data_IF_958632467637
#
_entry.id   IF_958632467637
#
_cell.length_a   1.000
_cell.length_b   1.000
_cell.length_c   1.000
_cell.angle_alpha   90.00
_cell.angle_beta   90.00
_cell.angle_gamma   90.00
#
_symmetry.space_group_name_H-M   'P 1'
#
loop_
_entity.id
_entity.type
_entity.pdbx_description
1 polymer ?
#
# COMPACT_ATOMS: atom_id res chain seq x y z
N UNK A 1 -11.40 18.11 14.65
CA UNK A 1 -10.82 16.45 14.10
C UNK A 1 -9.49 17.19 13.58
N UNK A 2 -8.36 16.88 13.84
CA UNK A 2 -7.08 16.78 13.12
C UNK A 2 -7.09 15.91 11.97
N UNK A 3 -6.71 16.41 10.48
CA UNK A 3 -6.56 15.94 9.47
C UNK A 3 -5.86 14.49 9.83
N UNK A 4 -6.54 13.49 9.10
CA UNK A 4 -5.87 12.17 9.32
C UNK A 4 -4.02 12.07 8.92
N UNK A 5 -4.21 12.90 7.72
CA UNK A 5 -2.21 12.90 7.05
C UNK A 5 -1.73 13.67 8.06
N UNK A 6 -2.59 15.06 8.93
CA UNK A 6 -1.51 15.48 10.12
C UNK A 6 -1.25 14.75 10.60
N UNK A 7 -2.49 13.38 11.11
CA UNK A 7 -1.94 13.08 12.61
C UNK A 7 -1.33 11.68 12.07
N UNK A 8 -0.45 10.83 10.73
CA UNK A 8 -0.20 10.35 10.38
C UNK A 8 0.98 10.80 10.04
N UNK A 9 2.02 11.72 10.08
CA UNK A 9 2.68 12.09 9.45
C UNK A 9 3.76 12.97 10.87
N UNK A 10 2.48 13.62 12.02
CA UNK A 10 3.20 13.74 13.34
C UNK A 10 3.48 12.37 13.85
N UNK A 11 3.12 10.94 13.69
CA UNK A 11 3.39 9.95 14.43
C UNK A 11 4.78 9.36 13.85
N UNK A 12 4.90 9.67 12.34
CA UNK A 12 6.51 9.16 11.90
C UNK A 12 7.29 10.13 12.44
N UNK A 13 7.44 11.32 13.38
CA UNK A 13 8.53 12.08 13.32
C UNK A 13 8.54 11.72 14.75
N UNK A 14 7.49 11.24 15.16
CA UNK A 14 7.56 10.78 16.98
C UNK A 14 8.71 9.63 16.77
N UNK A 15 8.58 8.56 15.91
CA UNK A 15 8.89 7.23 15.55
C UNK A 15 10.54 8.00 14.94
N UNK A 16 10.66 9.03 14.83
CA UNK A 16 12.30 9.12 14.14
C UNK A 16 11.96 8.68 12.22
N UNK A 17 10.80 8.76 11.59
CA UNK A 17 10.39 8.32 10.79
C UNK A 17 10.68 9.52 9.45
N UNK A 18 11.64 9.44 9.04
CA UNK A 18 11.96 10.64 8.04
C UNK A 18 10.97 10.04 6.43
N UNK A 19 9.90 10.68 6.29
CA UNK A 19 8.74 10.60 5.49
C UNK A 19 8.82 11.64 4.42
N UNK A 20 8.66 11.50 2.92
CA UNK A 20 8.72 12.28 1.93
C UNK A 20 7.44 12.21 1.35
N UNK A 21 6.85 13.02 1.43
CA UNK A 21 5.65 12.84 0.68
C UNK A 21 5.39 13.70 -0.71
N UNK A 22 5.63 12.64 -1.54
CA UNK A 22 5.64 13.07 -3.52
C UNK A 22 4.47 13.39 -3.96
N UNK A 23 3.96 14.45 -4.35
CA UNK A 23 2.77 14.65 -4.90
C UNK A 23 2.67 13.92 -6.22
N UNK A 24 1.29 13.31 -5.82
CA UNK A 24 0.73 11.89 -7.22
C UNK A 24 -0.38 12.43 -7.51
N UNK A 25 -0.38 12.67 -8.87
CA UNK A 25 -1.42 13.48 -9.72
C UNK A 25 -2.77 12.16 -9.42
N UNK A 26 -3.85 12.64 -9.05
CA UNK A 26 -5.07 11.52 -9.36
C UNK A 26 -5.18 10.73 -10.79
N UNK A 27 -5.01 9.56 -10.89
CA UNK A 27 -5.31 9.08 -12.52
C UNK A 27 -6.44 7.93 -12.17
N UNK A 28 -6.61 6.70 -12.83
CA UNK A 28 -7.86 6.14 -13.34
C UNK A 28 -7.48 4.28 -13.36
N UNK A 29 -6.35 4.19 -14.23
CA UNK A 29 -5.41 3.14 -15.10
C UNK A 29 -4.44 3.07 -14.30
N UNK A 30 -4.40 1.47 -14.37
CA UNK A 30 -2.98 1.07 -13.72
C UNK A 30 -2.12 1.46 -14.92
N UNK A 31 -2.12 1.81 -16.17
CA UNK A 31 -0.74 2.30 -17.49
C UNK A 31 -1.30 3.67 -17.21
N UNK A 32 -1.94 4.71 -16.57
CA UNK A 32 -1.85 5.89 -16.43
C UNK A 32 -0.85 6.53 -14.97
N UNK A 33 -1.00 5.07 -14.10
CA UNK A 33 -0.27 5.34 -12.85
C UNK A 33 1.51 5.26 -12.90
N UNK A 34 0.92 3.65 -13.60
CA UNK A 34 2.66 3.67 -14.36
C UNK A 34 3.62 4.60 -14.98
N UNK A 35 2.99 5.39 -15.78
CA UNK A 35 3.05 6.36 -16.69
C UNK A 35 3.81 7.96 -15.73
N UNK A 36 2.84 7.93 -14.94
CA UNK A 36 2.95 9.37 -13.47
C UNK A 36 4.04 9.24 -12.87
N UNK A 37 4.21 7.72 -12.67
CA UNK A 37 5.58 7.43 -11.49
C UNK A 37 7.22 7.79 -12.42
N UNK A 38 7.00 7.28 -14.02
CA UNK A 38 7.81 7.15 -14.96
C UNK A 38 9.94 6.06 -13.63
N UNK A 39 10.67 6.93 -13.68
CA UNK A 39 12.03 6.45 -13.43
C UNK A 39 11.65 6.73 -11.91
N UNK A 40 10.97 6.94 -11.25
CA UNK A 40 10.67 7.58 -9.62
C UNK A 40 11.55 6.06 -8.91
N UNK A 41 12.65 7.00 -7.97
CA UNK A 41 13.42 5.73 -7.13
C UNK A 41 12.70 5.54 -6.30
N UNK A 42 13.12 3.86 -5.57
CA UNK A 42 12.03 3.21 -4.73
C UNK A 42 11.50 2.12 -5.13
N UNK A 43 10.72 1.67 -4.17
CA UNK A 43 10.04 0.15 -4.41
C UNK A 43 8.47 1.00 -4.41
N UNK A 44 7.77 0.36 -5.36
CA UNK A 44 6.44 0.63 -5.57
C UNK A 44 5.76 -0.79 -4.68
N UNK A 45 4.62 -0.33 -3.77
CA UNK A 45 3.65 -1.22 -3.15
C UNK A 45 2.03 -1.52 -3.78
N UNK A 46 1.83 -2.74 -3.89
CA UNK A 46 0.21 -2.50 -4.05
C UNK A 46 -0.48 -3.28 -2.91
N UNK A 47 -1.31 -2.35 -2.27
CA UNK A 47 -1.82 -2.91 -0.92
C UNK A 47 -3.42 -3.56 -1.09
N UNK A 48 -3.60 -4.65 -0.70
CA UNK A 48 -4.84 -5.80 -0.96
C UNK A 48 -5.30 -5.86 0.76
N UNK A 49 -6.24 -4.97 0.92
CA UNK A 49 -7.71 -5.18 1.65
C UNK A 49 -8.48 -7.24 1.57
N UNK A 50 -8.45 -8.02 2.30
CA UNK A 50 -8.91 -9.21 2.09
C UNK A 50 -9.79 -9.62 3.16
N UNK A 51 -10.56 -10.62 3.67
CA UNK A 51 -11.33 -10.99 4.37
C UNK A 51 -11.04 -12.26 4.12
N UNK A 52 -10.53 -13.43 5.04
CA UNK A 52 -11.02 -14.43 5.11
C UNK A 52 -12.21 -15.45 5.38
N UNK A 53 -12.79 -16.25 5.22
CA UNK A 53 -14.20 -17.00 5.64
C UNK A 53 -14.72 -16.92 7.11
N UNK A 54 -13.82 -16.87 8.00
CA UNK A 54 -13.75 -16.32 9.41
C UNK A 54 -14.25 -15.16 9.79
N UNK A 55 -14.08 -14.30 8.58
CA UNK A 55 -13.67 -12.98 8.87
C UNK A 55 -12.48 -11.96 9.33
N UNK A 56 -11.86 -12.88 9.13
CA UNK A 56 -10.57 -12.13 9.87
C UNK A 56 -10.25 -10.83 8.64
N UNK A 57 -9.87 -9.93 9.09
CA UNK A 57 -9.13 -8.51 7.93
C UNK A 57 -7.55 -8.88 7.81
N UNK A 58 -6.97 -8.81 6.51
CA UNK A 58 -5.59 -8.88 6.22
C UNK A 58 -5.15 -7.79 5.20
N UNK A 59 -4.32 -7.40 5.58
CA UNK A 59 -3.95 -6.30 4.37
C UNK A 59 -2.55 -6.76 4.27
N UNK A 60 -2.44 -6.76 2.83
CA UNK A 60 -1.40 -7.50 2.30
C UNK A 60 -0.82 -6.45 1.23
N UNK A 61 0.86 -5.97 1.98
CA UNK A 61 1.71 -5.10 1.17
C UNK A 61 2.44 -5.76 0.76
N UNK A 62 2.71 -5.59 -0.81
CA UNK A 62 3.28 -6.40 -1.67
C UNK A 62 4.14 -5.70 -2.71
N UNK A 63 5.23 -6.29 -3.21
CA UNK A 63 6.08 -5.11 -4.37
C UNK A 63 4.59 -5.81 -5.85
N UNK A 64 4.93 -4.42 -6.13
CA UNK A 64 3.74 -3.75 -7.19
C UNK A 64 3.39 -4.77 -8.08
N UNK A 65 4.40 -5.27 -9.04
CA UNK A 65 4.46 -6.02 -9.85
C UNK A 65 4.60 -7.57 -9.31
N UNK A 66 4.54 -7.81 -8.07
CA UNK A 66 4.50 -9.50 -7.50
C UNK A 66 3.16 -9.49 -7.48
N UNK A 67 2.99 -11.34 -8.72
CA UNK A 67 2.26 -12.03 -8.68
C UNK A 67 1.68 -12.86 -7.34
N UNK A 68 0.51 -12.72 -6.97
CA UNK A 68 -0.20 -12.97 -5.64
C UNK A 68 -1.24 -13.99 -5.83
N UNK A 69 -1.09 -15.37 -5.91
CA UNK A 69 -1.94 -16.50 -5.95
C UNK A 69 -3.06 -16.75 -4.91
N UNK A 70 -3.55 -15.55 -4.95
CA UNK A 70 -5.07 -15.45 -4.30
C UNK A 70 -5.96 -16.62 -3.65
N UNK A 71 -5.74 -17.64 -4.61
CA UNK A 71 -6.43 -18.90 -3.83
C UNK A 71 -5.75 -19.95 -3.14
N UNK A 72 -3.95 -19.93 -2.97
CA UNK A 72 -3.65 -20.64 -1.96
C UNK A 72 -2.84 -19.79 -1.14
N UNK A 73 -3.16 -18.29 -0.95
CA UNK A 73 -2.26 -17.77 -0.51
C UNK A 73 -3.21 -17.74 1.41
N UNK A 74 -4.38 -18.39 0.95
CA UNK A 74 -4.53 -18.35 2.57
C UNK A 74 -4.10 -19.67 3.61
N UNK A 75 -3.66 -20.53 2.48
CA UNK A 75 -3.17 -21.38 3.32
C UNK A 75 -1.30 -20.73 4.21
N UNK A 76 -0.91 -20.09 3.36
CA UNK A 76 0.09 -19.89 4.11
C UNK A 76 0.45 -18.80 5.32
N UNK A 77 -0.99 -18.10 5.20
CA UNK A 77 -1.75 -17.18 6.16
C UNK A 77 -2.30 -17.68 7.00
N UNK A 78 -2.73 -18.99 7.18
CA UNK A 78 -3.32 -19.64 8.13
C UNK A 78 -4.87 -18.90 8.16
N UNK A 79 -4.98 -18.73 7.36
CA UNK A 79 -6.59 -17.99 7.06
C UNK A 79 -7.49 -18.77 6.59
#
# INVERSE_FOLDING_TARGET
MTDPRERLFRRFEELGIDAVAVPYPAHRTVEEGKALRGDMAGTFTKNLLLKDKKGRLFLIVAHEDQDLDLKTLHKRLGA
#
